data_IF_822853363893
#
_entry.id   IF_822853363893
#
_cell.length_a   1.000
_cell.length_b   1.000
_cell.length_c   1.000
_cell.angle_alpha   90.00
_cell.angle_beta   90.00
_cell.angle_gamma   90.00
#
_symmetry.space_group_name_H-M   'P 1'
#
loop_
_entity.id
_entity.type
_entity.pdbx_description
1 polymer ?
#
# COMPACT_ATOMS: atom_id res chain seq x y z
N UNK A 1 1.33 -6.62 -19.89
CA UNK A 1 1.74 -5.54 -19.13
C UNK A 1 2.70 -6.46 -18.20
N UNK A 2 4.29 -6.25 -17.34
CA UNK A 2 4.27 -6.70 -16.59
C UNK A 2 3.96 -7.22 -15.22
N UNK A 3 3.33 -7.69 -14.68
CA UNK A 3 2.30 -7.53 -13.09
C UNK A 3 3.70 -6.63 -11.82
N UNK A 4 2.92 -5.86 -11.83
CA UNK A 4 4.07 -5.20 -11.17
C UNK A 4 3.82 -5.36 -8.99
N UNK A 5 2.20 -5.52 -8.89
CA UNK A 5 1.32 -5.83 -7.56
C UNK A 5 1.53 -7.11 -7.44
N UNK A 6 2.20 -7.86 -6.47
CA UNK A 6 2.17 -8.78 -5.57
C UNK A 6 3.20 -9.67 -5.76
N UNK A 7 4.00 -9.13 -6.19
CA UNK A 7 5.56 -9.79 -7.02
C UNK A 7 6.44 -9.40 -6.36
N UNK A 8 6.51 -9.69 -4.99
CA UNK A 8 8.22 -9.56 -4.16
C UNK A 8 9.06 -9.33 -4.82
N UNK A 9 9.51 -9.96 -5.83
CA UNK A 9 10.69 -10.02 -6.91
C UNK A 9 10.71 -9.02 -7.64
N UNK A 10 10.17 -7.51 -7.85
CA UNK A 10 10.13 -6.40 -8.29
C UNK A 10 10.41 -5.59 -6.83
N UNK A 11 11.37 -4.19 -7.41
CA UNK A 11 11.67 -3.23 -6.44
C UNK A 11 10.71 -2.95 -6.31
N UNK A 12 10.74 -2.10 -4.54
CA UNK A 12 9.13 -1.16 -4.77
C UNK A 12 9.68 0.58 -5.74
N UNK A 13 8.19 0.73 -6.64
CA UNK A 13 8.14 2.08 -7.48
C UNK A 13 8.37 2.87 -6.33
N UNK A 14 8.03 3.26 -4.88
CA UNK A 14 8.37 4.48 -3.81
C UNK A 14 9.76 4.53 -3.67
N UNK A 15 10.01 5.92 -3.93
CA UNK A 15 11.21 6.80 -3.99
C UNK A 15 11.34 6.80 -2.05
N UNK A 16 10.10 7.07 -1.62
CA UNK A 16 10.35 7.41 0.32
C UNK A 16 10.21 5.64 0.68
N UNK A 17 9.76 4.83 0.38
CA UNK A 17 10.98 3.60 1.07
C UNK A 17 11.80 3.45 1.68
N UNK A 18 13.42 4.32 1.45
CA UNK A 18 14.41 4.74 1.64
C UNK A 18 14.39 5.17 3.16
N UNK A 19 13.73 6.65 3.20
CA UNK A 19 13.24 7.26 4.01
C UNK A 19 12.17 6.55 5.59
N UNK A 20 11.15 5.54 5.04
CA UNK A 20 10.99 4.32 5.76
C UNK A 20 11.41 3.71 6.48
N UNK A 21 12.38 2.87 5.54
CA UNK A 21 13.41 1.88 5.85
C UNK A 21 14.73 2.77 7.15
N UNK A 22 15.21 3.87 6.75
CA UNK A 22 15.34 4.42 7.79
C UNK A 22 14.75 5.45 9.10
N UNK A 23 13.52 5.19 8.74
CA UNK A 23 12.85 5.53 10.57
C UNK A 23 12.43 4.85 11.43
N UNK A 24 12.52 5.44 12.66
CA UNK A 24 12.33 4.77 14.06
C UNK A 24 10.90 3.55 14.13
N UNK A 25 10.15 4.38 13.09
CA UNK A 25 8.92 3.45 13.18
C UNK A 25 8.01 3.69 12.35
N UNK A 26 7.79 2.73 11.55
CA UNK A 26 7.17 2.57 9.92
C UNK A 26 5.67 3.02 10.32
N UNK A 27 5.00 2.27 11.23
CA UNK A 27 3.70 2.98 11.57
C UNK A 27 3.48 4.06 11.69
N UNK A 28 3.91 4.98 12.62
CA UNK A 28 3.90 6.33 12.34
C UNK A 28 4.51 7.24 11.45
N UNK A 29 5.75 6.68 10.33
CA UNK A 29 5.61 7.34 9.06
C UNK A 29 4.96 6.92 8.07
N UNK A 30 3.94 6.37 8.27
CA UNK A 30 2.73 5.90 7.27
C UNK A 30 1.78 6.81 7.54
N UNK A 31 1.65 6.70 8.76
CA UNK A 31 0.39 7.23 9.51
C UNK A 31 0.59 9.10 9.33
N UNK A 32 1.53 9.48 9.69
CA UNK A 32 2.18 10.88 9.08
C UNK A 32 2.41 11.13 8.01
N UNK A 33 2.53 10.35 6.76
CA UNK A 33 2.84 10.17 5.24
C UNK A 33 1.25 10.10 4.51
N UNK A 34 0.39 9.38 5.17
CA UNK A 34 -0.89 9.15 4.67
C UNK A 34 -1.88 10.09 5.62
N UNK A 35 -1.67 10.79 6.73
CA UNK A 35 -2.73 11.54 7.78
C UNK A 35 -3.38 10.78 7.79
N UNK A 36 -3.25 9.22 8.53
CA UNK A 36 -4.48 8.50 9.10
C UNK A 36 -4.68 7.36 7.91
N UNK A 37 -3.80 6.40 8.19
CA UNK A 37 -4.38 4.95 7.56
C UNK A 37 -5.66 4.31 7.65
N UNK A 38 -6.23 4.82 8.62
CA UNK A 38 -7.98 3.86 9.06
C UNK A 38 -8.63 4.79 8.24
N UNK A 39 -8.22 6.07 8.09
CA UNK A 39 -9.19 7.31 7.81
C UNK A 39 -9.02 7.99 6.27
N UNK A 40 -7.45 7.14 5.72
CA UNK A 40 -7.16 8.02 4.38
C UNK A 40 -7.90 7.20 3.31
N UNK A 41 -8.74 8.38 2.20
CA UNK A 41 -9.64 8.12 0.92
C UNK A 41 -8.54 7.85 0.40
N UNK A 42 -8.27 6.53 -0.38
CA UNK A 42 -7.57 5.89 -1.13
C UNK A 42 -8.05 6.49 -2.71
N UNK A 43 -9.68 6.16 -2.35
CA UNK A 43 -10.25 6.60 -4.11
C UNK A 43 -9.31 7.73 -4.74
N UNK A 44 -8.30 8.89 -4.18
CA UNK A 44 -7.80 9.57 -4.60
C UNK A 44 -6.74 9.34 -5.04
N UNK A 45 -6.14 7.95 -5.16
CA UNK A 45 -5.07 7.41 -5.92
C UNK A 45 -5.20 7.11 -7.40
N UNK A 46 -4.22 7.28 -8.04
CA UNK A 46 -3.76 6.64 -9.30
C UNK A 46 -3.78 4.84 -9.59
N UNK A 47 -3.30 4.38 -10.40
CA UNK A 47 -2.29 2.82 -10.37
C UNK A 47 -1.28 3.28 -9.55
N UNK A 48 -0.45 4.17 -10.44
CA UNK A 48 0.73 4.07 -10.01
C UNK A 48 1.05 4.55 -8.30
N UNK A 49 0.19 5.62 -7.77
CA UNK A 49 0.26 6.19 -6.35
C UNK A 49 -0.57 4.46 -5.50
N UNK A 50 -1.33 3.88 -5.96
CA UNK A 50 -1.72 2.21 -5.41
C UNK A 50 -0.29 1.83 -4.98
N UNK A 51 0.08 1.29 -6.17
CA UNK A 51 1.30 0.29 -6.45
C UNK A 51 2.09 0.65 -5.66
N UNK A 52 2.80 2.06 -5.55
CA UNK A 52 3.39 2.92 -4.25
C UNK A 52 3.03 2.57 -3.21
N UNK A 53 1.55 2.95 -2.52
CA UNK A 53 1.29 2.46 -1.17
C UNK A 53 1.28 1.12 -0.75
N UNK A 54 0.83 0.02 -1.64
CA UNK A 54 0.94 -1.20 -1.31
C UNK A 54 1.71 -1.72 -1.00
N UNK A 55 3.03 -1.36 -1.56
CA UNK A 55 4.76 -1.72 -1.31
C UNK A 55 4.95 -1.15 -0.05
N UNK A 56 4.99 -0.10 0.31
CA UNK A 56 4.91 0.51 1.29
C UNK A 56 4.33 -0.20 3.05
N UNK A 57 3.16 -0.32 2.54
CA UNK A 57 1.85 -1.33 3.26
C UNK A 57 2.69 -2.51 3.69
N UNK A 58 3.14 -3.15 2.23
CA UNK A 58 3.33 -4.87 2.41
C UNK A 58 5.00 -4.79 3.38
N UNK A 59 5.66 -3.82 3.44
CA UNK A 59 7.01 -3.69 3.37
C UNK A 59 6.45 -3.65 5.31
N UNK A 60 5.96 -2.58 6.05
CA UNK A 60 5.74 -2.16 7.11
C UNK A 60 4.82 -3.02 7.93
N UNK A 61 3.91 -4.06 7.39
CA UNK A 61 3.29 -5.06 7.68
C UNK A 61 4.18 -6.33 7.95
N UNK A 62 5.08 -6.85 7.57
CA UNK A 62 6.18 -7.46 7.32
C UNK A 62 7.17 -7.03 8.37
N UNK A 63 7.91 -5.74 8.83
CA UNK A 63 8.37 -5.74 9.82
C UNK A 63 7.80 -5.87 11.14
N UNK A 64 6.19 -4.83 11.18
CA UNK A 64 5.50 -4.90 12.17
C UNK A 64 4.96 -6.32 12.91
N UNK A 65 5.16 -7.78 11.93
CA UNK A 65 4.26 -8.79 11.97
C UNK A 65 5.79 -9.77 13.13
N UNK A 66 7.25 -9.24 12.61
CA UNK A 66 8.22 -9.31 13.18
C UNK A 66 8.76 -9.00 14.26
N UNK A 67 7.96 -7.98 14.36
CA UNK A 67 8.46 -6.90 15.50
C UNK A 67 7.08 -6.67 17.05
N UNK A 68 6.23 -7.62 17.28
CA UNK A 68 4.92 -7.80 18.02
C UNK A 68 5.35 -7.03 19.18
N UNK A 69 6.06 -7.14 20.02
CA UNK A 69 6.55 -6.07 21.09
C UNK A 69 6.09 -5.04 20.99
N UNK A 70 7.10 -4.08 20.10
CA UNK A 70 6.98 -3.00 19.36
C UNK A 70 5.66 -2.09 18.74
N UNK A 71 5.13 -3.28 17.50
CA UNK A 71 3.70 -3.40 17.11
C UNK A 71 2.89 -4.10 17.71
N UNK A 72 2.22 -3.35 18.50
CA UNK A 72 0.88 -4.25 19.12
C UNK A 72 -0.60 -4.81 18.00
N UNK A 73 -1.12 -5.72 18.55
CA UNK A 73 -1.90 -6.18 17.28
C UNK A 73 -3.02 -5.37 16.58
N UNK A 74 -3.26 -4.09 17.15
CA UNK A 74 -3.88 -3.00 16.52
C UNK A 74 -3.43 -2.40 15.34
N UNK A 75 -1.96 -2.21 15.37
CA UNK A 75 -1.55 -0.96 14.46
C UNK A 75 -1.17 -2.57 13.12
N UNK A 76 -0.77 -3.97 13.72
CA UNK A 76 -0.77 -4.59 12.57
C UNK A 76 -1.81 -4.74 11.85
N UNK A 77 -3.43 -5.17 12.68
CA UNK A 77 -4.72 -4.93 12.08
C UNK A 77 -4.69 -3.59 10.94
N UNK A 78 -4.19 -2.56 11.55
CA UNK A 78 -4.28 -1.30 10.55
C UNK A 78 -3.60 -1.18 9.56
N UNK A 79 -2.33 -1.95 9.52
CA UNK A 79 -1.61 -1.70 8.48
C UNK A 79 -1.99 -2.89 7.32
N UNK A 80 -2.61 -3.75 7.68
CA UNK A 80 -3.68 -5.07 7.03
C UNK A 80 -4.71 -4.38 6.65
N UNK A 81 -5.07 -4.01 6.82
CA UNK A 81 -6.74 -2.87 6.34
C UNK A 81 -6.43 -2.54 5.43
N UNK A 82 -5.61 -1.53 5.36
CA UNK A 82 -5.09 -0.52 4.35
C UNK A 82 -4.18 -1.30 3.60
N UNK A 83 -3.71 -2.01 3.30
CA UNK A 83 -3.15 -2.84 2.54
C UNK A 83 -4.35 -3.47 1.42
N UNK A 84 -5.46 -4.32 2.00
CA UNK A 84 -6.02 -4.39 1.55
C UNK A 84 -7.25 -3.48 1.24
N UNK A 85 -7.76 -2.49 1.44
CA UNK A 85 -8.25 -1.49 0.72
C UNK A 85 -7.89 -1.02 -0.36
N UNK A 86 -6.40 -0.97 -0.49
CA UNK A 86 -5.70 -0.35 -1.56
C UNK A 86 -5.78 -1.87 -2.57
N UNK A 87 -5.78 -2.92 -2.27
CA UNK A 87 -5.73 -4.12 -3.03
C UNK A 87 -7.09 -3.98 -3.49
N UNK A 88 -8.51 -4.01 -3.56
CA UNK A 88 -9.86 -3.84 -3.57
C UNK A 88 -9.67 -2.26 -4.53
N UNK A 89 -9.17 -1.36 -3.89
CA UNK A 89 -8.96 0.05 -5.28
C UNK A 89 -8.38 -0.42 -6.31
N UNK A 90 -7.42 -0.68 -6.26
CA UNK A 90 -6.26 -0.95 -7.31
C UNK A 90 -7.01 -2.25 -8.78
N UNK A 91 -7.71 -3.03 -8.16
CA UNK A 91 -8.45 -4.32 -8.78
C UNK A 91 -9.82 -3.52 -9.22
N UNK A 92 -10.34 -2.59 -8.74
CA UNK A 92 -11.68 -1.54 -9.32
C UNK A 92 -10.96 -0.58 -10.47
N UNK A 93 -10.32 -0.07 -10.40
CA UNK A 93 -9.73 0.95 -11.69
C UNK A 93 -9.02 -0.07 -12.95
N UNK A 94 -8.72 -1.09 -12.32
CA UNK A 94 -8.33 -2.28 -13.36
C UNK A 94 -9.36 -2.61 -13.90
N UNK A 95 -10.48 -3.11 -13.19
CA UNK A 95 -11.59 -3.90 -14.22
C UNK A 95 -12.30 -2.10 -14.59
N UNK A 96 -12.33 -0.96 -14.28
CA UNK A 96 -12.35 0.09 -14.98
C UNK A 96 -12.07 0.25 -16.67
N UNK A 97 -11.05 0.13 -16.15
CA UNK A 97 -10.12 0.32 -17.31
C UNK A 97 -10.18 -0.74 -18.47
N UNK A 98 -10.14 -2.03 -17.79
CA UNK A 98 -10.58 -3.16 -18.87
C UNK A 98 -12.53 -2.83 -20.19
N UNK A 99 -13.40 -2.58 -18.66
CA UNK A 99 -14.79 -2.20 -19.57
C UNK A 99 -14.63 -1.14 -20.36
N UNK A 100 -13.80 0.23 -20.25
CA UNK A 100 -13.26 1.06 -21.22
C UNK A 100 -13.16 0.47 -22.01
N UNK A 101 -12.11 0.04 -22.53
CA UNK A 101 -11.14 -0.39 -23.35
C UNK A 101 -12.13 -1.74 -24.10
N UNK A 102 -13.52 -2.39 -23.71
CA UNK A 102 -14.35 -3.16 -24.54
C UNK A 102 -15.23 -1.99 -25.26
N UNK A 103 -16.03 -1.47 -24.23
CA UNK A 103 -16.58 -0.26 -24.57
C UNK A 103 -16.09 0.54 -25.77
N UNK A 104 -15.01 0.85 -26.24
CA UNK A 104 -14.39 1.50 -26.83
C UNK A 104 -13.46 0.64 -27.87
N UNK A 105 -14.16 -0.71 -28.24
CA UNK A 105 -13.73 -1.43 -29.78
C UNK A 105 -15.36 -1.93 -29.93
#
# INVERSE_FOLDING_TARGET
MKKRIFDDEYPCPCSVKKDMETSEDVYIFLENFYEGLDTFDWDRFGLADLECAYCLLQFATKLAESDRPKYNRNKISILTNAKNNITEKFLELILERIRLFMKNR
#
